data_IF_589368753057
#
_entry.id   IF_589368753057
#
_cell.length_a   1.000
_cell.length_b   1.000
_cell.length_c   1.000
_cell.angle_alpha   90.00
_cell.angle_beta   90.00
_cell.angle_gamma   90.00
#
_symmetry.space_group_name_H-M   'P 1'
#
loop_
_entity.id
_entity.type
_entity.pdbx_description
1 polymer ?
#
# COMPACT_ATOMS: atom_id res chain seq x y z
N UNK A 1 35.01 -12.20 7.05
CA UNK A 1 34.51 -12.10 5.97
C UNK A 1 32.92 -12.09 6.14
N UNK A 2 32.45 -11.57 5.53
CA UNK A 2 30.89 -11.21 6.07
C UNK A 2 30.10 -12.34 4.83
N UNK A 3 29.06 -13.63 5.13
CA UNK A 3 28.61 -14.05 4.29
C UNK A 3 27.39 -13.26 3.76
N UNK A 4 27.35 -12.85 2.67
CA UNK A 4 26.19 -12.28 1.77
C UNK A 4 25.30 -13.07 1.82
N UNK A 5 24.13 -13.62 2.44
CA UNK A 5 22.78 -13.75 2.05
C UNK A 5 22.21 -13.16 1.19
N UNK A 6 22.28 -14.30 0.15
CA UNK A 6 21.42 -14.19 -1.31
C UNK A 6 19.72 -14.38 -0.59
N UNK A 7 18.79 -13.33 -1.26
CA UNK A 7 17.54 -13.27 -0.60
C UNK A 7 17.21 -14.55 -1.40
N UNK A 8 16.66 -15.62 -1.31
CA UNK A 8 15.47 -16.55 -2.04
C UNK A 8 14.91 -16.06 -3.14
N UNK A 9 15.18 -16.80 -4.50
CA UNK A 9 14.71 -16.13 -5.29
C UNK A 9 12.85 -15.75 -5.32
N UNK A 10 12.42 -15.25 -5.62
CA UNK A 10 10.90 -14.76 -5.33
C UNK A 10 10.14 -15.97 -6.41
N UNK A 11 9.24 -16.93 -5.78
CA UNK A 11 8.78 -17.40 -6.86
C UNK A 11 7.98 -16.98 -8.09
N UNK A 12 7.86 -17.48 -9.29
CA UNK A 12 6.91 -17.21 -10.49
C UNK A 12 5.56 -17.54 -9.94
N UNK A 13 4.39 -16.81 -10.27
CA UNK A 13 3.39 -17.17 -10.24
C UNK A 13 2.62 -17.44 -11.11
N UNK A 14 2.00 -18.34 -11.80
CA UNK A 14 0.89 -18.50 -13.08
C UNK A 14 0.00 -17.83 -13.23
N UNK A 15 -0.30 -17.38 -14.02
CA UNK A 15 -1.25 -16.78 -14.69
C UNK A 15 -2.82 -16.69 -13.94
N UNK A 16 -3.11 -18.21 -13.47
CA UNK A 16 -4.23 -18.15 -12.07
C UNK A 16 -3.90 -17.61 -11.01
N UNK A 17 -2.59 -17.65 -10.68
CA UNK A 17 -2.26 -17.42 -9.35
C UNK A 17 -2.45 -15.90 -9.16
N UNK A 18 -1.98 -15.44 -10.36
CA UNK A 18 -1.35 -13.85 -10.49
C UNK A 18 -3.63 -13.48 -10.58
N UNK A 19 -4.47 -13.28 -11.41
CA UNK A 19 -5.33 -13.44 -11.34
C UNK A 19 -6.01 -13.67 -9.79
N UNK A 20 -6.17 -14.66 -9.12
CA UNK A 20 -6.66 -14.82 -8.26
C UNK A 20 -6.27 -13.88 -6.73
N UNK A 21 -4.48 -13.30 -7.21
CA UNK A 21 -4.17 -12.54 -6.62
C UNK A 21 -4.61 -10.61 -6.38
N UNK A 22 -4.76 -10.57 -7.70
CA UNK A 22 -5.45 -9.19 -8.17
C UNK A 22 -6.68 -9.41 -7.50
N UNK A 23 -7.45 -10.33 -7.53
CA UNK A 23 -8.66 -10.26 -6.61
C UNK A 23 -8.98 -10.29 -5.72
N UNK A 24 -7.77 -10.80 -4.95
CA UNK A 24 -7.63 -10.59 -3.37
C UNK A 24 -7.28 -9.23 -3.13
N UNK A 25 -6.55 -8.87 -3.42
CA UNK A 25 -5.85 -7.19 -3.26
C UNK A 25 -7.14 -6.89 -4.00
N UNK A 26 -7.89 -6.58 -5.25
CA UNK A 26 -9.11 -5.70 -4.81
C UNK A 26 -10.78 -5.71 -3.48
N UNK A 27 -10.42 -6.96 -3.69
CA UNK A 27 -11.03 -6.81 -2.22
C UNK A 27 -10.80 -6.41 -0.61
N UNK A 28 -9.26 -6.54 -0.03
CA UNK A 28 -8.62 -6.02 0.27
C UNK A 28 -8.97 -4.39 0.50
N UNK A 29 -8.73 -3.79 -0.94
CA UNK A 29 -8.90 -2.35 -1.03
C UNK A 29 -10.19 -1.90 -0.75
N UNK A 30 -11.17 -2.84 -1.14
CA UNK A 30 -12.77 -2.78 -0.74
C UNK A 30 -12.72 -2.55 0.79
N UNK A 31 -12.28 -3.32 1.87
CA UNK A 31 -12.45 -3.56 2.63
C UNK A 31 -11.82 -2.56 3.65
N UNK A 32 -10.61 -1.94 3.36
CA UNK A 32 -9.42 -1.03 3.59
C UNK A 32 -10.78 0.06 3.76
N UNK A 33 -11.26 0.75 2.34
CA UNK A 33 -11.75 1.69 1.94
C UNK A 33 -13.12 2.03 3.14
N UNK A 34 -13.87 0.47 3.22
CA UNK A 34 -15.33 0.51 4.66
C UNK A 34 -15.06 0.93 6.01
N UNK A 35 -13.91 0.07 5.97
CA UNK A 35 -13.16 0.04 7.62
C UNK A 35 -12.44 1.46 7.86
N UNK A 36 -11.67 2.75 6.92
CA UNK A 36 -12.02 3.84 6.98
C UNK A 36 -12.76 4.67 6.77
N UNK A 37 -13.58 4.81 6.02
CA UNK A 37 -14.78 5.23 5.79
C UNK A 37 -15.88 5.24 7.41
N UNK A 38 -15.84 3.80 8.07
CA UNK A 38 -16.46 3.70 9.15
C UNK A 38 -15.92 4.29 10.48
N UNK A 39 -14.30 4.90 10.01
CA UNK A 39 -13.39 4.95 11.31
C UNK A 39 -13.54 6.39 11.94
N UNK A 40 -12.88 7.05 12.86
CA UNK A 40 -13.17 8.07 13.57
C UNK A 40 -12.08 9.17 12.31
N UNK A 41 -12.74 10.49 12.74
CA UNK A 41 -11.83 11.36 11.74
C UNK A 41 -10.26 12.18 11.45
N UNK A 42 -9.83 12.09 13.19
CA UNK A 42 -8.54 11.63 13.69
C UNK A 42 -7.96 10.34 13.09
N UNK A 43 -8.40 8.89 12.66
CA UNK A 43 -7.74 8.05 12.07
C UNK A 43 -7.62 8.04 10.64
N UNK A 44 -8.50 8.86 10.41
CA UNK A 44 -8.30 9.34 8.59
C UNK A 44 -7.68 10.33 8.30
N UNK A 45 -7.38 11.34 9.21
CA UNK A 45 -6.47 12.19 9.42
C UNK A 45 -5.09 11.81 9.17
N UNK A 46 -4.49 10.58 10.49
CA UNK A 46 -3.34 10.21 10.77
C UNK A 46 -3.38 9.26 9.40
N UNK A 47 -4.09 8.37 9.00
CA UNK A 47 -4.10 7.44 7.95
C UNK A 47 -3.46 8.21 6.52
N UNK A 48 -3.59 9.11 6.32
CA UNK A 48 -3.33 10.30 5.14
C UNK A 48 -1.87 11.18 5.77
N UNK A 49 -1.26 11.06 6.95
CA UNK A 49 0.03 11.38 7.40
C UNK A 49 0.64 10.72 6.89
N UNK A 50 0.28 9.49 7.36
CA UNK A 50 0.83 8.25 7.35
C UNK A 50 1.51 8.00 5.88
N UNK A 51 0.21 7.82 4.77
CA UNK A 51 1.01 8.16 3.27
C UNK A 51 1.94 8.93 3.09
N UNK A 52 1.38 10.67 3.82
CA UNK A 52 2.83 11.20 3.86
C UNK A 52 4.26 10.86 4.10
N UNK A 53 4.04 10.23 5.29
CA UNK A 53 5.49 9.31 5.82
C UNK A 53 6.05 8.40 4.93
N UNK A 54 5.55 7.72 4.33
CA UNK A 54 5.82 7.01 2.97
C UNK A 54 6.75 7.32 2.12
N UNK A 55 6.12 8.89 1.81
CA UNK A 55 7.01 9.24 0.71
C UNK A 55 7.99 10.31 1.30
N UNK A 56 9.00 9.74 0.76
CA UNK A 56 10.73 9.77 1.01
C UNK A 56 10.54 11.31 1.86
N UNK A 57 11.86 11.25 2.05
CA UNK A 57 12.50 12.21 3.03
C UNK A 57 13.77 13.03 1.83
N UNK A 58 13.91 14.29 1.84
CA UNK A 58 14.75 15.10 0.87
C UNK A 58 16.47 13.72 1.27
N UNK A 59 17.06 13.26 -0.19
CA UNK A 59 17.82 12.62 0.09
C UNK A 59 18.46 11.56 0.24
N UNK A 60 16.96 10.68 0.17
CA UNK A 60 16.84 9.06 -0.02
C UNK A 60 16.73 8.73 -1.44
N UNK A 61 17.73 7.63 -2.17
CA UNK A 61 17.32 6.83 -2.95
C UNK A 61 16.23 6.03 -2.97
N UNK A 62 15.58 6.92 -4.30
CA UNK A 62 13.80 6.12 -4.26
C UNK A 62 13.99 4.59 -5.09
N UNK A 63 13.29 4.02 -4.73
CA UNK A 63 12.58 2.98 -5.62
C UNK A 63 11.58 2.98 -5.86
N UNK A 64 11.24 3.12 -7.33
CA UNK A 64 9.50 3.55 -7.92
C UNK A 64 8.72 2.86 -7.41
N UNK A 65 8.59 1.53 -6.66
CA UNK A 65 7.98 1.09 -6.01
C UNK A 65 7.55 1.22 -4.95
N UNK A 66 8.19 2.35 -3.98
CA UNK A 66 7.96 3.18 -3.11
C UNK A 66 6.36 4.13 -2.96
N UNK A 67 7.28 5.13 -3.88
CA UNK A 67 6.31 6.21 -4.47
C UNK A 67 4.99 6.01 -5.00
N UNK A 68 4.78 4.49 -5.62
CA UNK A 68 3.48 4.23 -6.19
C UNK A 68 2.72 3.41 -5.13
N UNK A 69 3.29 2.90 -3.59
CA UNK A 69 2.79 2.28 -2.60
C UNK A 69 2.03 4.02 -1.83
N UNK A 70 2.99 5.09 -1.95
CA UNK A 70 2.45 6.26 -1.17
C UNK A 70 1.12 6.82 -1.88
N UNK A 71 1.43 6.60 -3.23
CA UNK A 71 0.01 7.05 -4.04
C UNK A 71 -1.29 6.31 -3.96
N UNK A 72 -0.93 5.34 -4.10
CA UNK A 72 -2.22 4.13 -3.58
C UNK A 72 -2.40 4.23 -2.34
N UNK A 73 -2.29 4.56 -1.23
CA UNK A 73 -2.36 5.22 0.27
C UNK A 73 -3.29 6.28 0.44
N UNK A 74 -2.49 7.69 -0.82
CA UNK A 74 -3.61 8.89 -0.29
C UNK A 74 -4.67 8.69 -1.19
N UNK A 75 -5.10 7.80 -2.22
CA UNK A 75 -6.52 7.47 -3.39
C UNK A 75 -7.44 6.56 -2.20
N UNK A 76 -6.63 5.46 -1.32
CA UNK A 76 -7.79 5.33 -0.56
C UNK A 76 -8.04 5.80 0.42
N UNK A 77 -7.70 6.38 1.27
CA UNK A 77 -7.82 7.59 2.06
C UNK A 77 -9.17 8.27 1.16
N UNK A 78 -8.77 9.10 0.10
CA UNK A 78 -9.62 10.41 -0.61
C UNK A 78 -10.65 9.28 -0.81
N UNK A 79 -10.84 8.22 -1.41
CA UNK A 79 -12.38 7.33 -1.58
C UNK A 79 -12.66 6.90 -0.29
N UNK A 80 -12.66 6.65 0.66
CA UNK A 80 -12.98 6.29 2.13
C UNK A 80 -13.83 7.44 2.13
N UNK A 81 -12.94 9.03 2.20
CA UNK A 81 -13.77 10.29 2.79
C UNK A 81 -14.96 10.40 1.91
N UNK A 82 -14.99 10.08 0.96
CA UNK A 82 -16.13 10.28 -0.13
C UNK A 82 -17.72 9.46 0.19
N UNK A 83 -17.00 8.07 0.94
CA UNK A 83 -18.22 7.42 1.44
C UNK A 83 -18.76 7.46 2.56
N UNK A 84 -18.68 8.42 3.47
CA UNK A 84 -18.62 8.79 4.83
C UNK A 84 -19.96 9.53 4.23
#
# INVERSE_FOLDING_TARGET
GDTIVVPAPIPELTNTELVQMRIRVIALENLVIAMLAAAPENMIAMAGEMAAFISPRPGASLHPLTIHAATQMTDLVGRASRLR
#
